data_IF_435396653948
#
_entry.id   IF_435396653948
#
_cell.length_a   1.000
_cell.length_b   1.000
_cell.length_c   1.000
_cell.angle_alpha   90.00
_cell.angle_beta   90.00
_cell.angle_gamma   90.00
#
_symmetry.space_group_name_H-M   'P 1'
#
loop_
_entity.id
_entity.type
_entity.pdbx_description
1 polymer ?
#
# COMPACT_ATOMS: atom_id res chain seq x y z
N UNK A 1 -62.64 -5.32 -58.56
CA UNK A 1 -61.96 -5.07 -56.82
C UNK A 1 -60.64 -5.51 -56.30
N UNK A 2 -60.08 -4.51 -56.10
CA UNK A 2 -58.65 -5.10 -55.44
C UNK A 2 -57.84 -6.24 -55.83
N UNK A 3 -56.72 -5.65 -56.59
CA UNK A 3 -54.89 -5.01 -56.14
C UNK A 3 -54.24 -6.64 -56.20
N UNK A 4 -53.73 -6.81 -56.38
CA UNK A 4 -51.76 -6.21 -56.56
C UNK A 4 -51.33 -6.31 -57.33
N UNK A 5 -51.05 -4.90 -58.44
CA UNK A 5 -49.45 -4.82 -58.53
C UNK A 5 -48.41 -5.35 -57.98
N UNK A 6 -47.14 -5.86 -57.90
CA UNK A 6 -45.99 -5.34 -57.86
C UNK A 6 -44.81 -6.85 -57.96
N UNK A 7 -44.04 -6.19 -58.33
CA UNK A 7 -42.10 -6.27 -58.45
C UNK A 7 -41.73 -7.76 -58.35
N UNK A 8 -41.29 -8.27 -59.86
CA UNK A 8 -39.79 -8.55 -60.14
C UNK A 8 -39.00 -7.36 -59.51
N UNK A 9 -38.32 -7.70 -58.84
CA UNK A 9 -36.91 -7.37 -58.88
C UNK A 9 -36.62 -8.60 -57.05
N UNK A 10 -35.85 -9.09 -57.42
CA UNK A 10 -34.86 -9.57 -56.01
C UNK A 10 -33.56 -9.96 -57.35
N UNK A 11 -32.79 -8.84 -56.61
CA UNK A 11 -31.22 -8.41 -57.29
C UNK A 11 -30.47 -9.30 -56.35
N UNK A 12 -29.31 -9.46 -56.89
CA UNK A 12 -28.12 -10.64 -56.76
C UNK A 12 -27.10 -9.92 -55.49
N UNK A 13 -28.32 -9.23 -54.03
CA UNK A 13 -26.82 -8.98 -53.38
C UNK A 13 -25.46 -10.13 -53.41
N UNK A 14 -24.67 -10.54 -54.14
CA UNK A 14 -23.50 -10.71 -53.89
C UNK A 14 -23.06 -9.93 -52.74
N UNK A 15 -23.42 -10.39 -51.65
CA UNK A 15 -22.44 -9.75 -50.68
C UNK A 15 -20.96 -9.70 -50.46
N UNK A 16 -20.18 -9.17 -51.43
CA UNK A 16 -19.01 -8.64 -51.66
C UNK A 16 -18.35 -8.67 -49.72
N UNK A 17 -18.06 -10.10 -49.94
CA UNK A 17 -16.53 -10.98 -48.98
C UNK A 17 -16.32 -9.92 -48.77
N UNK A 18 -15.68 -8.61 -48.45
CA UNK A 18 -14.76 -7.74 -48.08
C UNK A 18 -13.97 -8.91 -47.02
N UNK A 19 -12.42 -9.18 -47.78
CA UNK A 19 -11.53 -9.67 -47.12
C UNK A 19 -10.99 -8.62 -46.56
N UNK A 20 -11.92 -8.44 -45.21
CA UNK A 20 -10.66 -7.84 -43.93
C UNK A 20 -9.80 -8.73 -43.31
N UNK A 21 -8.65 -9.10 -43.22
CA UNK A 21 -7.73 -9.66 -42.68
C UNK A 21 -8.45 -9.57 -40.98
N UNK A 22 -8.78 -10.52 -40.35
CA UNK A 22 -8.86 -10.05 -38.94
C UNK A 22 -7.68 -10.44 -38.10
N UNK A 23 -7.17 -9.11 -37.61
CA UNK A 23 -6.06 -9.69 -36.89
C UNK A 23 -6.41 -9.90 -35.74
N UNK A 24 -5.56 -10.88 -35.45
CA UNK A 24 -5.21 -11.86 -33.96
C UNK A 24 -4.45 -10.80 -33.25
N UNK A 25 -4.69 -11.17 -32.14
CA UNK A 25 -3.54 -10.45 -30.71
C UNK A 25 -3.43 -11.50 -29.79
N UNK A 26 -2.16 -11.43 -29.16
CA UNK A 26 -1.65 -11.63 -28.00
C UNK A 26 -0.95 -10.69 -27.23
N UNK A 27 -1.42 -11.11 -25.92
CA UNK A 27 -1.13 -10.20 -24.53
C UNK A 27 -0.43 -11.16 -23.63
N UNK A 28 0.66 -9.99 -23.26
CA UNK A 28 1.63 -10.82 -22.23
C UNK A 28 1.92 -9.36 -21.06
N UNK A 29 2.03 -9.80 -19.56
CA UNK A 29 1.91 -9.14 -18.91
C UNK A 29 3.33 -9.78 -18.58
N UNK A 30 4.38 -8.55 -18.11
CA UNK A 30 6.04 -8.37 -17.82
C UNK A 30 5.98 -7.53 -17.26
N UNK A 31 7.35 -7.47 -16.24
CA UNK A 31 7.87 -6.09 -15.16
C UNK A 31 9.01 -5.66 -16.05
N UNK A 32 8.34 -4.47 -16.52
CA UNK A 32 9.33 -3.18 -16.82
C UNK A 32 10.27 -2.45 -15.79
N UNK A 33 11.32 -1.97 -15.95
CA UNK A 33 12.55 -1.13 -14.62
C UNK A 33 11.72 0.13 -15.00
N UNK A 34 11.39 1.01 -13.26
CA UNK A 34 11.66 2.25 -13.47
C UNK A 34 13.06 2.66 -12.96
N UNK A 35 13.46 3.43 -13.70
CA UNK A 35 14.83 3.67 -13.70
C UNK A 35 14.89 4.80 -12.74
N UNK A 36 15.52 4.61 -11.80
CA UNK A 36 15.85 5.70 -10.33
C UNK A 36 16.25 7.25 -11.19
N UNK A 37 15.79 8.21 -10.29
CA UNK A 37 15.98 9.84 -10.61
C UNK A 37 16.81 10.36 -10.77
N UNK A 38 17.78 9.49 -9.12
CA UNK A 38 19.35 9.27 -9.11
C UNK A 38 20.00 8.30 -9.42
N UNK A 39 20.64 8.02 -10.57
CA UNK A 39 21.28 6.47 -10.97
C UNK A 39 22.55 6.22 -9.80
N UNK A 40 22.89 5.43 -9.12
CA UNK A 40 24.45 5.04 -8.99
C UNK A 40 25.23 5.01 -9.65
N UNK A 41 26.60 5.04 -9.63
CA UNK A 41 28.02 4.92 -10.63
C UNK A 41 27.55 3.34 -10.55
N UNK A 42 28.01 3.25 -12.26
CA UNK A 42 27.33 1.84 -12.75
C UNK A 42 29.15 0.59 -11.72
N UNK A 43 29.67 1.33 -11.45
CA UNK A 43 30.48 0.52 -10.16
C UNK A 43 30.18 0.14 -9.10
N UNK A 44 29.00 0.37 -8.63
CA UNK A 44 27.92 -0.25 -6.95
C UNK A 44 27.16 -1.08 -8.28
N UNK A 45 27.71 -1.96 -7.41
CA UNK A 45 26.54 -3.19 -7.27
C UNK A 45 26.01 -4.17 -6.26
N UNK A 46 26.29 -3.12 -4.76
CA UNK A 46 26.30 -3.56 -3.24
C UNK A 46 25.91 -2.48 -2.67
N UNK A 47 24.81 -2.77 -1.86
CA UNK A 47 24.73 -1.96 -0.70
C UNK A 47 24.78 -2.78 0.70
N UNK A 48 25.01 -1.62 1.36
CA UNK A 48 24.81 -2.03 3.08
C UNK A 48 23.95 -0.60 4.17
N UNK A 49 22.82 -2.00 5.03
CA UNK A 49 21.93 -0.36 5.52
C UNK A 49 22.17 -0.39 7.07
N UNK A 50 22.18 0.79 7.72
CA UNK A 50 22.55 0.76 8.88
C UNK A 50 21.61 1.47 10.16
N UNK A 51 20.53 1.36 10.51
CA UNK A 51 19.46 1.72 11.59
C UNK A 51 20.41 1.66 12.70
N UNK A 52 19.94 3.06 13.33
CA UNK A 52 20.48 3.12 14.69
C UNK A 52 18.69 3.75 14.78
N UNK A 53 18.34 3.17 16.35
CA UNK A 53 17.33 3.58 16.95
C UNK A 53 17.67 4.09 18.19
N UNK A 54 16.81 4.60 19.20
CA UNK A 54 17.60 5.05 20.83
C UNK A 54 17.19 4.08 21.69
N UNK A 55 16.20 3.49 20.96
CA UNK A 55 15.47 2.02 22.27
C UNK A 55 16.33 1.06 22.68
N UNK A 56 16.71 0.53 23.77
CA UNK A 56 17.61 -0.48 24.00
C UNK A 56 16.73 -1.56 25.02
N UNK A 57 15.52 -1.29 25.15
CA UNK A 57 14.24 -2.21 25.57
C UNK A 57 14.66 -4.03 24.81
N UNK A 58 15.37 -5.20 25.55
CA UNK A 58 14.99 -6.10 24.43
C UNK A 58 13.67 -7.03 25.13
N UNK A 59 13.26 -8.20 24.30
CA UNK A 59 12.72 -9.22 24.63
C UNK A 59 12.83 -9.95 26.22
N UNK A 60 14.10 -9.55 26.68
CA UNK A 60 14.36 -10.62 28.31
C UNK A 60 14.30 -9.97 28.80
N UNK A 61 14.80 -8.43 28.76
CA UNK A 61 14.26 -7.46 29.87
C UNK A 61 13.22 -7.31 30.26
N UNK A 62 11.92 -7.54 29.35
CA UNK A 62 10.75 -7.27 29.61
C UNK A 62 10.19 -8.36 30.33
N UNK A 63 10.81 -9.99 29.96
CA UNK A 63 10.55 -10.91 30.47
C UNK A 63 10.65 -10.83 32.15
N UNK A 64 12.19 -10.35 32.43
CA UNK A 64 12.37 -10.62 33.47
C UNK A 64 12.01 -9.61 34.67
N UNK A 65 11.69 -8.67 34.10
CA UNK A 65 10.72 -7.12 34.67
C UNK A 65 9.57 -8.00 35.12
N UNK A 66 9.34 -8.62 34.26
CA UNK A 66 7.45 -9.14 34.90
C UNK A 66 7.56 -10.61 35.53
N UNK A 67 7.82 -11.28 35.69
CA UNK A 67 8.75 -12.25 36.81
C UNK A 67 8.83 -11.61 38.09
N UNK A 68 9.81 -10.76 38.34
CA UNK A 68 10.06 -10.22 38.80
C UNK A 68 9.07 -8.82 39.86
N UNK A 69 8.13 -8.35 39.13
CA UNK A 69 6.75 -7.72 39.97
C UNK A 69 5.94 -8.72 39.67
N UNK A 70 5.58 -10.22 39.13
CA UNK A 70 4.92 -10.97 39.73
C UNK A 70 5.23 -12.23 40.93
N UNK A 71 6.67 -11.84 41.29
CA UNK A 71 7.42 -12.63 42.27
C UNK A 71 7.29 -11.79 43.73
N UNK A 72 6.86 -9.79 43.06
CA UNK A 72 6.71 -9.27 44.28
C UNK A 72 5.29 -9.42 44.88
N UNK A 73 4.38 -9.50 43.37
CA UNK A 73 2.94 -9.12 44.35
C UNK A 73 2.62 -10.51 44.74
N UNK A 74 3.38 -12.03 44.64
CA UNK A 74 2.62 -12.99 44.97
C UNK A 74 3.55 -12.92 46.37
N UNK A 75 4.53 -12.23 46.88
CA UNK A 75 5.08 -11.92 48.02
C UNK A 75 4.45 -10.86 48.85
N UNK A 76 3.56 -9.99 48.25
CA UNK A 76 2.65 -8.86 48.81
C UNK A 76 0.93 -9.65 49.05
N UNK A 77 0.96 -10.93 48.68
CA UNK A 77 -0.43 -11.21 48.44
C UNK A 77 -0.67 -11.56 49.92
N UNK A 78 -0.35 -12.20 50.82
CA UNK A 78 -0.25 -12.22 52.24
C UNK A 78 -0.96 -11.22 52.92
N UNK A 79 -0.36 -9.94 52.59
CA UNK A 79 -0.86 -8.50 53.22
C UNK A 79 -1.72 -8.20 52.76
N UNK A 80 -2.10 -8.32 51.36
CA UNK A 80 -3.55 -7.84 50.80
C UNK A 80 -4.41 -8.85 51.29
N UNK A 81 -3.98 -10.05 52.12
CA UNK A 81 -5.56 -10.92 52.34
C UNK A 81 -5.28 -10.33 53.74
N UNK A 82 -4.63 -9.73 54.20
CA UNK A 82 -4.68 -9.39 55.43
C UNK A 82 -5.25 -8.24 56.12
N UNK A 83 -4.85 -6.97 54.91
CA UNK A 83 -5.42 -5.78 54.92
C UNK A 83 -7.31 -5.40 54.58
N UNK A 84 -7.19 -6.36 53.63
CA UNK A 84 -8.36 -7.20 53.01
C UNK A 84 -9.99 -7.59 53.89
N UNK A 85 -9.51 -8.70 55.02
CA UNK A 85 -9.82 -8.96 56.30
C UNK A 85 -10.48 -8.08 57.21
N UNK A 86 -9.39 -7.03 57.28
CA UNK A 86 -9.12 -5.80 58.38
C UNK A 86 -10.43 -5.12 57.75
N UNK A 87 -10.35 -4.82 56.27
CA UNK A 87 -10.88 -4.00 55.96
C UNK A 87 -12.54 -4.25 56.16
N UNK A 88 -12.77 -5.18 55.65
CA UNK A 88 -13.96 -6.57 55.84
C UNK A 88 -14.71 -6.58 57.45
N UNK A 89 -13.69 -6.23 58.28
CA UNK A 89 -14.06 -6.27 59.93
C UNK A 89 -14.49 -4.96 60.59
N UNK A 90 -13.77 -3.75 59.81
CA UNK A 90 -13.99 -2.60 60.36
C UNK A 90 -15.57 -1.93 59.39
N UNK A 91 -15.59 -2.78 58.16
CA UNK A 91 -16.89 -2.53 57.50
C UNK A 91 -18.44 -3.15 57.74
N UNK A 92 -17.68 -4.53 58.72
CA UNK A 92 -18.99 -4.95 59.61
C UNK A 92 -19.24 -4.23 60.80
N UNK A 93 -18.11 -4.10 62.01
CA UNK A 93 -18.56 -3.22 62.80
C UNK A 93 -19.36 -1.91 62.72
N UNK A 94 -19.05 -1.07 61.79
CA UNK A 94 -19.61 0.21 61.30
C UNK A 94 -21.10 -0.29 60.73
N UNK A 95 -21.22 -1.65 60.23
CA UNK A 95 -22.77 -1.52 60.30
C UNK A 95 -23.86 -1.21 60.71
N UNK A 96 -23.57 -1.87 62.06
CA UNK A 96 -25.14 -1.45 62.72
C UNK A 96 -25.21 -0.14 63.08
N UNK A 97 -24.05 1.09 62.97
CA UNK A 97 -24.33 2.06 63.36
C UNK A 97 -24.37 2.81 62.31
N UNK A 98 -24.19 2.11 60.77
CA UNK A 98 -24.22 2.70 59.67
C UNK A 98 -25.87 3.01 59.20
N UNK A 99 -26.27 1.78 59.83
CA UNK A 99 -27.87 1.30 59.88
C UNK A 99 -28.98 1.91 60.30
N UNK A 100 -28.31 2.20 61.78
CA UNK A 100 -28.75 3.49 62.89
C UNK A 100 -29.27 5.18 62.50
N UNK A 101 -27.81 5.01 61.77
CA UNK A 101 -28.08 6.67 61.36
C UNK A 101 -28.95 6.71 59.82
N UNK A 102 -28.90 5.80 58.91
CA UNK A 102 -29.96 5.87 58.06
C UNK A 102 -31.33 5.75 58.36
N UNK A 103 -31.94 5.12 59.56
CA UNK A 103 -33.07 4.73 59.79
C UNK A 103 -33.33 6.28 60.77
N UNK A 104 -32.34 6.77 61.66
CA UNK A 104 -32.92 8.31 62.29
C UNK A 104 -33.00 9.35 61.04
N UNK A 105 -32.21 9.76 60.15
CA UNK A 105 -32.00 10.18 59.03
C UNK A 105 -33.12 10.23 58.22
N UNK A 106 -34.00 8.86 58.26
CA UNK A 106 -35.23 8.48 57.25
C UNK A 106 -35.96 9.48 58.37
N UNK A 107 -36.36 9.07 59.47
CA UNK A 107 -37.40 9.27 60.13
C UNK A 107 -37.32 10.81 60.95
N UNK A 108 -35.98 11.32 60.47
CA UNK A 108 -36.39 13.08 60.32
C UNK A 108 -36.60 13.45 58.78
N UNK A 109 -35.95 13.03 57.97
CA UNK A 109 -36.67 13.52 56.31
C UNK A 109 -37.77 13.14 56.43
N UNK A 110 -38.61 12.20 56.95
CA UNK A 110 -39.97 11.34 57.12
C UNK A 110 -41.25 12.44 57.91
N UNK A 111 -40.43 13.11 58.99
CA UNK A 111 -40.72 13.79 60.02
C UNK A 111 -41.18 15.58 59.26
N UNK A 112 -40.22 16.00 58.40
CA UNK A 112 -39.82 16.85 57.66
C UNK A 112 -40.90 16.99 56.67
N UNK A 113 -40.73 15.92 55.72
CA UNK A 113 -42.16 15.86 54.37
C UNK A 113 -43.29 15.39 55.50
N UNK A 114 -43.57 15.46 56.66
CA UNK A 114 -45.33 15.37 57.42
C UNK A 114 -45.52 16.36 57.94
N UNK A 115 -44.47 17.63 57.87
CA UNK A 115 -44.50 19.45 58.11
C UNK A 115 -44.52 19.72 56.90
N UNK A 116 -44.52 19.69 55.91
CA UNK A 116 -44.89 20.43 54.28
C UNK A 116 -46.30 20.36 54.05
N UNK A 117 -47.21 21.32 53.60
CA UNK A 117 -48.42 21.13 52.35
C UNK A 117 -48.82 20.48 51.86
N UNK A 118 -50.13 19.88 51.79
CA UNK A 118 -50.84 18.49 50.92
C UNK A 118 -50.31 18.88 49.74
N UNK A 119 -50.30 20.26 48.88
CA UNK A 119 -49.54 20.80 48.06
C UNK A 119 -48.43 20.39 47.49
N UNK A 120 -47.49 20.08 48.12
CA UNK A 120 -46.11 20.45 48.42
C UNK A 120 -45.74 18.78 48.43
N UNK A 121 -46.93 18.10 49.45
CA UNK A 121 -46.69 16.69 49.51
C UNK A 121 -46.68 15.67 48.20
N UNK A 122 -47.77 16.09 47.53
CA UNK A 122 -48.23 15.28 46.20
C UNK A 122 -47.60 16.08 44.92
N UNK A 123 -46.75 17.16 44.87
CA UNK A 123 -45.96 17.41 43.97
C UNK A 123 -44.48 16.85 43.85
N UNK A 124 -44.02 16.45 45.49
CA UNK A 124 -42.92 15.42 45.84
C UNK A 124 -42.67 14.24 45.57
N UNK A 125 -44.32 13.89 45.88
CA UNK A 125 -44.66 12.29 45.54
C UNK A 125 -44.82 12.08 44.32
N UNK A 126 -45.48 13.08 43.15
CA UNK A 126 -45.81 12.64 41.83
C UNK A 126 -43.97 12.77 41.41
N UNK A 127 -43.12 13.69 41.94
CA UNK A 127 -41.73 13.51 41.35
C UNK A 127 -41.02 12.31 41.63
N UNK A 128 -41.53 11.31 42.48
CA UNK A 128 -40.77 9.74 42.92
C UNK A 128 -39.67 10.37 44.25
N UNK A 129 -39.64 12.11 44.86
CA UNK A 129 -38.97 11.98 45.88
C UNK A 129 -39.65 11.94 46.98
N UNK A 130 -41.07 11.11 47.61
CA UNK A 130 -41.03 10.44 48.83
C UNK A 130 -39.63 9.80 49.67
N UNK A 131 -39.08 10.52 50.70
CA UNK A 131 -38.40 9.50 51.55
C UNK A 131 -38.68 8.23 51.47
N UNK A 132 -37.34 7.52 51.11
CA UNK A 132 -37.43 6.19 51.51
C UNK A 132 -36.52 5.54 52.03
N UNK A 133 -36.75 4.55 53.16
CA UNK A 133 -35.22 4.06 54.06
C UNK A 133 -34.57 3.03 53.18
N UNK A 134 -33.18 3.48 52.81
CA UNK A 134 -32.00 2.96 52.28
C UNK A 134 -31.24 2.79 52.94
N UNK A 135 -31.47 1.46 53.45
CA UNK A 135 -30.28 0.90 54.89
C UNK A 135 -29.04 -0.12 53.66
N UNK A 136 -27.90 0.23 54.12
CA UNK A 136 -26.47 0.07 53.30
C UNK A 136 -26.92 -1.97 53.66
N UNK A 137 -26.57 -2.03 52.35
CA UNK A 137 -26.50 -3.54 52.21
C UNK A 137 -25.28 -4.31 53.10
N UNK A 138 -25.81 -5.57 54.15
CA UNK A 138 -24.96 -6.19 54.90
C UNK A 138 -23.18 -6.48 53.87
N UNK A 139 -22.46 -6.02 54.28
CA UNK A 139 -21.04 -6.55 53.80
C UNK A 139 -21.00 -7.87 53.75
N UNK A 140 -20.44 -8.26 52.22
CA UNK A 140 -19.75 -9.56 52.19
C UNK A 140 -18.42 -9.64 51.61
N UNK A 141 -17.98 -10.18 52.73
CA UNK A 141 -16.60 -10.69 52.19
C UNK A 141 -16.40 -11.36 51.14
N UNK A 142 -14.98 -10.68 49.91
CA UNK A 142 -14.64 -10.83 48.44
C UNK A 142 -13.52 -11.51 48.93
N UNK A 143 -12.65 -12.60 49.34
CA UNK A 143 -11.59 -12.90 49.13
C UNK A 143 -10.64 -12.18 48.48
N UNK A 144 -9.86 -11.70 48.01
CA UNK A 144 -8.38 -11.37 46.84
C UNK A 144 -8.41 -12.24 46.07
N UNK A 145 -8.16 -12.60 45.01
CA UNK A 145 -7.19 -13.76 44.28
C UNK A 145 -6.12 -13.92 43.96
N UNK A 146 -5.61 -14.96 44.31
CA UNK A 146 -3.97 -15.59 43.94
C UNK A 146 -3.85 -14.28 42.68
N UNK A 147 -2.78 -14.20 42.68
CA UNK A 147 -1.94 -13.58 41.54
C UNK A 147 -1.49 -14.69 40.51
N UNK A 148 -2.07 -14.57 39.42
CA UNK A 148 -1.68 -15.64 37.92
C UNK A 148 -1.01 -14.63 37.20
N UNK A 149 0.30 -15.34 36.80
CA UNK A 149 1.24 -15.07 35.91
C UNK A 149 0.66 -14.74 34.61
N UNK A 150 1.03 -14.03 33.95
CA UNK A 150 0.35 -13.88 32.44
C UNK A 150 1.73 -13.78 31.84
N UNK A 151 1.74 -14.17 30.60
CA UNK A 151 3.15 -13.59 29.63
C UNK A 151 2.90 -11.97 29.33
N UNK A 152 3.62 -10.60 29.78
CA UNK A 152 3.20 -9.38 29.21
C UNK A 152 3.55 -9.35 27.20
N UNK A 153 2.20 -8.71 27.05
CA UNK A 153 2.49 -8.24 25.81
C UNK A 153 3.43 -7.38 25.37
N UNK A 154 4.44 -7.98 24.36
CA UNK A 154 5.73 -7.83 24.09
C UNK A 154 4.84 -6.62 22.78
N UNK A 155 3.91 -6.02 22.27
CA UNK A 155 3.31 -5.18 21.66
C UNK A 155 2.90 -3.91 22.74
N UNK A 156 2.81 -3.71 23.67
CA UNK A 156 3.00 -2.93 24.60
C UNK A 156 4.67 -1.99 24.51
N UNK A 157 5.45 -2.58 24.15
CA UNK A 157 6.82 -2.28 24.98
C UNK A 157 7.32 -1.75 23.43
N UNK A 158 8.62 -0.97 23.44
CA UNK A 158 8.91 -0.38 22.25
C UNK A 158 10.33 -1.34 22.41
N UNK A 159 10.27 -2.87 21.72
CA UNK A 159 11.39 -3.51 21.46
C UNK A 159 11.37 -3.20 20.24
N UNK A 160 12.63 -2.71 19.55
CA UNK A 160 13.33 -2.51 17.65
C UNK A 160 14.37 -3.76 18.21
N UNK A 161 14.73 -4.17 16.82
CA UNK A 161 15.56 -5.00 16.29
C UNK A 161 16.49 -4.50 15.46
N UNK A 162 17.12 -3.16 15.96
CA UNK A 162 18.25 -2.55 14.15
C UNK A 162 18.21 -3.36 13.18
N UNK A 163 18.93 -4.86 13.31
CA UNK A 163 19.21 -5.44 12.39
C UNK A 163 18.08 -6.27 11.29
N UNK A 164 16.90 -6.40 12.25
CA UNK A 164 15.57 -6.92 11.64
C UNK A 164 15.19 -5.08 10.68
N UNK A 165 15.05 -4.22 11.38
CA UNK A 165 14.85 -2.75 10.62
C UNK A 165 15.82 -2.57 9.59
N UNK A 166 17.27 -2.99 9.76
CA UNK A 166 17.91 -3.05 8.52
C UNK A 166 17.78 -4.07 7.49
N UNK A 167 17.21 -5.20 7.51
CA UNK A 167 17.11 -6.35 6.60
C UNK A 167 15.42 -6.13 5.81
N UNK A 168 14.78 -5.21 6.77
CA UNK A 168 13.56 -4.68 6.24
C UNK A 168 13.63 -3.83 4.79
N UNK A 169 14.85 -3.20 4.27
CA UNK A 169 15.25 -2.55 3.85
C UNK A 169 15.81 -2.85 2.88
N UNK A 170 15.24 -2.79 1.09
CA UNK A 170 15.88 -3.46 0.28
C UNK A 170 15.96 -2.59 -1.57
N UNK A 171 17.06 -2.64 -1.56
CA UNK A 171 17.12 -1.86 -2.68
C UNK A 171 17.30 -2.53 -4.25
N UNK A 172 16.25 -2.08 -4.75
CA UNK A 172 15.63 -3.10 -5.78
C UNK A 172 16.76 -3.01 -7.05
N UNK A 173 16.72 -4.08 -7.53
CA UNK A 173 18.38 -4.03 -8.71
C UNK A 173 20.01 -4.23 -8.27
N UNK A 174 19.87 -4.10 -6.80
CA UNK A 174 21.39 -4.35 -6.11
C UNK A 174 21.48 -5.64 -4.89
N UNK A 175 22.82 -6.07 -4.51
CA UNK A 175 22.48 -7.15 -4.12
C UNK A 175 23.92 -6.53 -2.68
N UNK A 176 23.01 -7.14 -1.22
CA UNK A 176 23.71 -6.85 -0.13
C UNK A 176 24.95 -7.32 0.19
N UNK A 177 25.69 -5.92 0.36
CA UNK A 177 27.36 -6.72 0.58
C UNK A 177 28.00 -5.14 0.78
N UNK A 178 29.50 -5.10 0.64
CA UNK A 178 29.99 -3.90 1.52
C UNK A 178 29.83 -3.02 -0.61
N UNK A 179 29.85 -1.82 0.21
CA UNK A 179 29.40 -0.90 -1.20
C UNK A 179 28.91 0.28 -0.61
N UNK A 180 27.66 1.12 -1.20
CA UNK A 180 26.96 2.09 -0.42
C UNK A 180 26.09 1.92 1.03
N UNK A 181 26.30 2.42 1.64
CA UNK A 181 25.99 3.02 3.08
C UNK A 181 24.93 3.57 3.15
N UNK A 182 23.82 3.33 3.63
CA UNK A 182 22.60 3.76 3.84
C UNK A 182 22.47 3.74 5.39
N UNK A 183 22.42 4.91 5.69
CA UNK A 183 22.23 5.06 7.00
C UNK A 183 21.32 5.79 7.93
N UNK A 184 20.25 5.11 8.45
CA UNK A 184 18.97 5.55 9.23
C UNK A 184 18.86 5.81 10.86
N UNK A 185 19.36 7.36 10.91
CA UNK A 185 18.86 7.53 12.60
C UNK A 185 17.94 7.86 12.88
N UNK A 186 16.97 7.39 13.42
CA UNK A 186 15.18 7.41 14.13
C UNK A 186 15.31 7.97 15.34
N UNK A 187 15.25 9.37 15.43
CA UNK A 187 14.71 9.84 16.72
C UNK A 187 13.50 9.03 17.74
N UNK A 188 13.78 9.30 18.88
CA UNK A 188 12.55 9.35 19.97
C UNK A 188 11.23 10.24 19.32
N UNK A 189 9.72 9.61 19.24
CA UNK A 189 8.60 10.27 19.08
C UNK A 189 8.49 11.77 20.35
N UNK A 190 8.53 12.45 19.70
CA UNK A 190 8.03 13.48 20.62
C UNK A 190 6.32 14.16 20.27
N UNK A 191 5.71 14.33 21.94
CA UNK A 191 4.21 14.14 21.57
C UNK A 191 3.77 15.63 22.15
N UNK A 192 3.08 16.49 21.84
CA UNK A 192 2.40 17.36 21.98
C UNK A 192 0.93 17.68 22.02
N UNK A 193 0.36 18.01 23.50
CA UNK A 193 -1.03 18.07 23.31
C UNK A 193 -1.44 19.79 23.37
N UNK A 194 -2.39 19.73 22.40
CA UNK A 194 -3.22 20.88 22.57
C UNK A 194 -4.74 21.07 22.01
N UNK A 195 -5.72 21.71 22.93
CA UNK A 195 -7.07 21.41 23.05
C UNK A 195 -7.32 20.23 23.34
N UNK A 196 -6.99 19.94 23.86
CA UNK A 196 -7.59 17.92 24.26
C UNK A 196 -7.01 16.99 23.57
N UNK A 197 -6.15 17.23 21.79
CA UNK A 197 -5.72 16.77 20.82
C UNK A 197 -4.14 15.89 21.12
N UNK A 198 -3.95 15.15 20.56
CA UNK A 198 -2.19 14.46 20.40
C UNK A 198 -1.63 15.17 18.62
N UNK A 199 -0.44 15.44 19.14
CA UNK A 199 0.15 15.82 18.02
C UNK A 199 1.86 14.98 18.18
N UNK A 200 2.46 14.64 17.02
CA UNK A 200 3.71 14.02 17.07
C UNK A 200 4.79 14.35 16.36
N UNK A 201 6.09 14.46 16.44
CA UNK A 201 6.67 14.55 16.11
C UNK A 201 8.07 13.35 15.82
N UNK A 202 8.35 12.82 14.76
CA UNK A 202 9.83 11.74 14.68
C UNK A 202 10.61 11.92 13.96
N UNK A 203 11.61 12.83 14.05
CA UNK A 203 12.23 13.46 12.79
C UNK A 203 13.86 12.03 12.62
N UNK A 204 13.35 11.76 11.25
CA UNK A 204 14.08 10.22 11.14
C UNK A 204 14.92 11.18 9.80
N UNK A 205 16.48 10.55 10.42
CA UNK A 205 17.32 11.12 9.16
C UNK A 205 17.60 10.01 8.39
N UNK A 206 17.75 10.34 7.27
CA UNK A 206 18.83 9.40 6.00
C UNK A 206 19.78 9.40 5.46
N UNK A 207 20.59 9.16 5.53
CA UNK A 207 22.27 9.71 4.83
C UNK A 207 22.69 8.70 4.30
N UNK A 208 22.56 8.78 3.20
CA UNK A 208 23.61 7.97 1.84
C UNK A 208 25.07 8.38 1.47
N UNK A 209 25.65 7.44 1.77
CA UNK A 209 27.46 7.35 1.52
C UNK A 209 27.86 6.35 1.09
N UNK A 210 28.58 7.23 -0.11
CA UNK A 210 29.82 6.01 -0.97
C UNK A 210 31.29 6.54 -0.58
N UNK A 211 31.63 5.47 0.08
CA UNK A 211 32.99 5.55 1.23
C UNK A 211 32.79 6.84 2.03
N UNK A 212 33.40 7.73 1.55
CA UNK A 212 33.58 8.97 2.87
C UNK A 212 32.60 10.23 2.31
N UNK A 213 31.78 9.70 1.01
CA UNK A 213 31.32 11.36 0.36
C UNK A 213 29.74 11.14 0.78
N UNK A 214 28.91 12.20 0.97
CA UNK A 214 27.62 11.66 1.17
C UNK A 214 27.03 12.37 0.02
N UNK A 215 26.42 11.37 -0.38
CA UNK A 215 25.60 11.58 -2.04
C UNK A 215 24.43 11.74 -1.97
N UNK A 216 23.65 11.54 -0.71
CA UNK A 216 22.28 12.11 -0.79
C UNK A 216 22.11 12.12 1.26
N UNK A 217 21.47 13.12 1.41
CA UNK A 217 21.22 13.26 2.85
C UNK A 217 19.16 13.93 2.95
N UNK A 218 18.55 13.54 3.68
CA UNK A 218 17.18 13.54 3.58
C UNK A 218 16.45 13.54 5.00
N UNK A 219 15.90 14.30 5.78
CA UNK A 219 15.18 13.94 7.27
C UNK A 219 13.60 14.06 6.60
N UNK A 220 12.62 13.07 7.46
CA UNK A 220 11.53 12.57 7.53
C UNK A 220 11.14 12.72 8.87
N UNK A 221 9.57 13.04 8.73
CA UNK A 221 8.89 13.55 9.82
C UNK A 221 9.45 14.00 11.08
N UNK A 222 10.02 15.47 10.24
CA UNK A 222 10.17 16.77 11.45
C UNK A 222 9.50 17.27 12.05
N UNK A 223 8.19 17.68 10.92
CA UNK A 223 6.45 18.56 11.47
C UNK A 223 5.86 17.85 12.47
N UNK A 224 5.18 18.54 13.15
CA UNK A 224 3.86 18.00 13.98
C UNK A 224 2.75 17.67 13.49
N UNK A 225 2.43 16.06 13.06
CA UNK A 225 1.03 15.51 12.51
C UNK A 225 -0.07 15.31 14.08
N UNK A 226 -0.88 15.48 13.47
CA UNK A 226 -2.16 14.88 14.75
C UNK A 226 -1.86 13.76 14.51
N UNK A 227 -2.14 13.09 15.53
CA UNK A 227 -2.43 11.46 16.15
C UNK A 227 -3.96 11.55 16.55
N UNK A 228 -4.08 11.97 17.29
CA UNK A 228 -5.45 11.28 17.61
C UNK A 228 -6.24 12.96 18.94
N UNK A 229 -7.73 12.73 18.61
CA UNK A 229 -8.49 13.54 19.67
C UNK A 229 -8.45 13.97 21.45
N UNK A 230 -7.86 12.28 21.69
CA UNK A 230 -7.51 12.40 23.15
C UNK A 230 -6.31 12.55 23.25
N UNK A 231 -6.06 12.81 24.85
CA UNK A 231 -5.06 13.33 25.54
C UNK A 231 -3.56 12.46 25.47
N UNK A 232 -2.25 12.83 25.60
CA UNK A 232 -0.99 11.60 25.42
C UNK A 232 -1.38 11.08 26.86
N UNK A 233 -2.14 11.27 27.98
CA UNK A 233 -2.10 10.45 29.20
C UNK A 233 -2.66 9.64 29.28
N UNK A 234 -4.11 9.63 27.90
CA UNK A 234 -4.97 8.49 28.28
C UNK A 234 -4.69 7.40 27.02
N UNK A 235 -4.02 7.53 26.34
CA UNK A 235 -3.50 6.75 25.16
C UNK A 235 -2.09 5.94 25.26
N UNK A 236 -2.27 4.34 24.96
CA UNK A 236 -0.96 4.15 24.72
C UNK A 236 0.45 4.46 23.86
N UNK A 237 1.13 5.36 24.46
CA UNK A 237 2.03 6.03 23.68
C UNK A 237 3.20 5.35 22.58
N UNK A 238 3.95 4.06 23.28
CA UNK A 238 4.42 3.13 22.96
C UNK A 238 3.91 2.22 21.81
N UNK A 239 2.76 2.13 21.65
CA UNK A 239 2.11 1.70 20.99
C UNK A 239 2.28 2.45 19.19
N UNK A 240 1.83 3.76 19.32
CA UNK A 240 1.37 4.85 18.35
C UNK A 240 3.00 4.95 18.00
N UNK A 241 4.14 4.95 18.79
CA UNK A 241 5.57 4.77 18.50
C UNK A 241 5.79 3.93 17.60
N UNK A 242 5.74 2.71 18.14
CA UNK A 242 5.65 1.22 17.22
C UNK A 242 5.33 1.64 15.61
N UNK A 243 4.10 1.81 15.68
CA UNK A 243 3.93 1.86 14.19
C UNK A 243 4.33 2.95 13.55
N UNK A 244 4.73 4.09 13.85
CA UNK A 244 5.26 5.22 13.41
C UNK A 244 6.54 4.76 13.05
N UNK A 245 7.62 3.83 13.60
CA UNK A 245 8.84 3.79 13.17
C UNK A 245 8.34 2.83 12.01
N UNK A 246 7.78 1.59 12.06
CA UNK A 246 7.54 0.77 10.99
C UNK A 246 6.88 1.57 9.80
N UNK A 247 6.29 2.86 9.90
CA UNK A 247 5.63 3.09 8.53
C UNK A 247 7.38 4.58 8.13
N UNK A 248 7.53 5.23 9.12
CA UNK A 248 8.86 5.84 8.83
C UNK A 248 9.76 4.62 7.65
N UNK A 249 9.95 3.13 8.20
CA UNK A 249 10.70 2.24 7.51
C UNK A 249 10.35 2.17 6.01
N UNK A 250 9.22 2.07 6.02
CA UNK A 250 8.54 2.00 4.65
C UNK A 250 9.07 3.00 3.78
N UNK A 251 8.15 4.51 4.32
CA UNK A 251 8.63 5.78 3.69
C UNK A 251 10.24 5.77 3.26
N UNK A 252 11.12 5.33 4.18
CA UNK A 252 12.23 5.51 3.86
C UNK A 252 12.80 3.88 2.40
N UNK A 253 12.13 3.40 2.54
CA UNK A 253 12.31 2.16 1.56
C UNK A 253 11.87 2.70 0.44
N UNK A 254 10.73 3.40 0.26
CA UNK A 254 10.06 3.32 -1.19
C UNK A 254 10.79 5.12 -1.67
N UNK A 255 11.25 5.61 -0.27
CA UNK A 255 12.27 6.55 -0.89
C UNK A 255 14.06 6.27 -1.87
N UNK A 256 14.51 5.35 -1.38
CA UNK A 256 15.51 4.82 -1.11
C UNK A 256 15.65 4.11 -2.64
N UNK A 257 14.26 3.14 -3.10
CA UNK A 257 13.52 2.76 -4.50
C UNK A 257 13.36 3.40 -5.40
N UNK A 258 12.62 5.00 -5.20
CA UNK A 258 12.76 5.80 -5.72
C UNK A 258 13.69 6.70 -6.30
N UNK A 259 14.59 7.04 -5.44
CA UNK A 259 15.70 7.18 -6.08
C UNK A 259 16.77 6.34 -6.92
N UNK A 260 17.26 5.79 -5.85
CA UNK A 260 18.31 5.03 -6.27
C UNK A 260 18.27 3.43 -7.36
N UNK A 261 17.17 2.84 -6.75
CA UNK A 261 16.78 1.59 -7.24
C UNK A 261 16.08 1.22 -8.54
N UNK A 262 16.34 0.03 -9.25
CA UNK A 262 15.33 -0.25 -10.34
C UNK A 262 14.39 -0.82 -9.90
N UNK A 263 12.93 -0.29 -9.62
CA UNK A 263 12.27 -0.68 -9.43
C UNK A 263 11.23 -1.79 -10.64
N UNK A 264 10.86 -2.86 -10.21
CA UNK A 264 10.44 -3.75 -11.07
C UNK A 264 8.51 -3.25 -11.34
N UNK A 265 8.34 -3.00 -12.07
CA UNK A 265 6.78 -2.76 -12.27
C UNK A 265 5.70 -2.87 -13.24
N UNK A 266 4.84 -3.85 -12.69
CA UNK A 266 3.80 -4.60 -13.50
C UNK A 266 3.36 -4.14 -14.84
N UNK A 267 3.80 -4.42 -16.16
CA UNK A 267 3.37 -3.79 -17.65
C UNK A 267 2.62 -4.96 -18.04
N UNK A 268 1.82 -4.62 -19.51
CA UNK A 268 1.28 -5.51 -19.83
C UNK A 268 1.36 -4.77 -21.60
N UNK A 269 1.85 -5.33 -22.36
CA UNK A 269 1.73 -5.55 -23.64
C UNK A 269 0.87 -6.69 -24.53
N UNK A 270 0.05 -5.65 -25.52
CA UNK A 270 -0.69 -6.79 -26.46
C UNK A 270 -0.05 -6.25 -28.07
N UNK A 271 0.48 -7.60 -28.34
CA UNK A 271 1.02 -7.74 -29.96
C UNK A 271 -0.18 -8.40 -31.19
N UNK A 272 -0.31 -7.60 -31.94
CA UNK A 272 -1.25 -7.57 -33.33
C UNK A 272 -0.67 -8.81 -34.19
N UNK A 273 -1.18 -9.58 -35.05
CA UNK A 273 -0.48 -10.62 -35.74
C UNK A 273 -1.76 -11.27 -37.31
N UNK A 274 -1.61 -11.11 -38.16
CA UNK A 274 -2.48 -11.42 -39.40
C UNK A 274 -2.62 -12.95 -39.53
N UNK A 275 -3.70 -13.46 -39.60
CA UNK A 275 -4.26 -14.66 -39.41
C UNK A 275 -3.37 -15.72 -40.45
N UNK A 276 -2.53 -16.59 -40.45
CA UNK A 276 -1.18 -17.25 -41.11
C UNK A 276 -2.07 -18.45 -41.89
N UNK A 277 -2.73 -18.65 -42.59
CA UNK A 277 -3.71 -19.43 -43.42
C UNK A 277 -2.47 -20.68 -43.78
N UNK A 278 -1.95 -20.07 -44.97
CA UNK A 278 -1.17 -20.32 -46.17
C UNK A 278 0.14 -20.11 -46.09
N UNK A 279 0.76 -19.63 -45.04
CA UNK A 279 2.36 -19.16 -44.60
C UNK A 279 2.72 -18.26 -45.45
N UNK A 280 2.17 -17.54 -45.63
CA UNK A 280 2.11 -15.96 -46.09
C UNK A 280 2.55 -14.88 -45.11
N UNK A 281 2.28 -15.12 -43.90
CA UNK A 281 2.69 -14.25 -42.99
C UNK A 281 3.98 -14.70 -41.54
N UNK A 282 4.58 -16.22 -42.41
CA UNK A 282 5.53 -16.95 -41.50
C UNK A 282 6.65 -15.31 -41.21
N UNK A 283 6.87 -14.84 -41.26
CA UNK A 283 7.68 -13.71 -41.29
C UNK A 283 7.30 -13.09 -39.39
N UNK A 284 5.57 -12.76 -40.16
CA UNK A 284 5.20 -11.65 -38.79
C UNK A 284 4.61 -12.52 -37.78
N UNK A 285 4.73 -13.74 -38.04
CA UNK A 285 4.28 -14.91 -36.43
C UNK A 285 5.38 -15.16 -36.31
N UNK A 286 6.64 -15.86 -36.95
CA UNK A 286 8.05 -15.59 -35.56
C UNK A 286 8.07 -14.34 -35.56
N UNK A 287 8.37 -13.03 -35.60
CA UNK A 287 8.26 -11.70 -35.42
C UNK A 287 7.63 -11.66 -33.76
N UNK A 288 6.16 -12.16 -33.82
CA UNK A 288 5.30 -12.30 -32.86
C UNK A 288 6.15 -12.83 -31.98
N UNK A 289 6.45 -14.52 -32.30
CA UNK A 289 6.81 -15.08 -31.23
C UNK A 289 8.18 -15.21 -30.41
N UNK A 290 9.09 -14.00 -30.75
CA UNK A 290 10.29 -13.91 -30.82
C UNK A 290 9.90 -12.64 -29.39
N UNK A 291 8.98 -11.72 -29.72
CA UNK A 291 8.50 -10.74 -29.24
C UNK A 291 7.91 -11.08 -27.85
N UNK A 292 6.95 -12.04 -27.72
CA UNK A 292 6.47 -12.45 -26.90
C UNK A 292 7.24 -13.10 -26.05
N UNK A 293 7.83 -13.87 -26.66
CA UNK A 293 9.11 -14.93 -25.84
C UNK A 293 9.62 -13.77 -25.24
N UNK A 294 10.19 -12.81 -25.34
CA UNK A 294 11.17 -11.75 -24.85
C UNK A 294 10.90 -11.17 -23.71
N UNK A 295 9.29 -10.71 -23.85
CA UNK A 295 8.42 -9.98 -22.88
C UNK A 295 8.45 -11.06 -21.81
N UNK A 296 7.98 -12.23 -22.25
CA UNK A 296 7.48 -13.51 -21.15
C UNK A 296 9.38 -13.91 -20.07
N UNK A 297 10.49 -13.17 -20.53
CA UNK A 297 11.55 -13.47 -20.27
C UNK A 297 11.66 -12.28 -18.84
N UNK A 298 11.23 -11.01 -19.06
CA UNK A 298 10.47 -10.08 -17.96
C UNK A 298 9.89 -10.53 -17.01
N UNK A 299 10.65 -11.25 -15.75
CA UNK A 299 10.21 -11.62 -14.67
C UNK A 299 10.20 -10.15 -13.53
N UNK A 300 9.97 -10.80 -12.40
CA UNK A 300 10.20 -9.54 -11.29
C UNK A 300 11.46 -8.90 -11.16
N UNK A 301 12.04 -10.89 -10.94
CA UNK A 301 13.60 -11.05 -10.35
C UNK A 301 14.85 -10.77 -11.64
N UNK A 302 13.86 -10.89 -12.89
CA UNK A 302 15.17 -10.86 -13.92
C UNK A 302 16.77 -9.80 -13.59
N UNK A 303 17.61 -10.14 -14.15
CA UNK A 303 18.90 -9.54 -13.41
C UNK A 303 18.79 -8.65 -14.73
N UNK A 304 19.88 -7.21 -14.42
CA UNK A 304 20.10 -6.57 -15.43
C UNK A 304 20.93 -7.08 -16.57
N UNK A 305 21.69 -8.01 -17.08
CA UNK A 305 22.16 -8.83 -17.58
C UNK A 305 21.14 -9.50 -18.86
N UNK A 306 19.96 -10.02 -18.35
CA UNK A 306 18.86 -10.25 -19.23
C UNK A 306 18.27 -9.93 -19.87
N UNK A 307 17.86 -8.62 -19.37
CA UNK A 307 16.94 -7.21 -19.38
C UNK A 307 17.59 -6.36 -20.56
N UNK A 308 19.21 -6.52 -21.02
CA UNK A 308 19.38 -6.47 -21.90
C UNK A 308 19.70 -6.99 -22.94
N UNK A 309 19.74 -8.08 -23.02
CA UNK A 309 19.88 -9.31 -24.02
C UNK A 309 18.07 -9.03 -24.59
N UNK A 310 17.33 -9.54 -23.40
CA UNK A 310 15.66 -8.85 -24.39
C UNK A 310 15.51 -7.37 -24.89
N UNK A 311 16.58 -6.77 -23.85
CA UNK A 311 16.40 -5.40 -25.41
C UNK A 311 16.90 -5.55 -26.75
N UNK A 312 17.91 -6.33 -26.71
CA UNK A 312 18.36 -6.09 -28.31
C UNK A 312 17.21 -7.33 -28.69
N UNK A 313 17.17 -8.47 -28.41
CA UNK A 313 16.18 -9.49 -28.98
C UNK A 313 14.86 -8.35 -29.40
N UNK A 314 14.35 -7.58 -29.08
CA UNK A 314 13.29 -6.56 -28.82
C UNK A 314 13.37 -5.99 -29.91
N UNK A 315 14.44 -4.89 -30.56
CA UNK A 315 15.61 -4.20 -31.33
C UNK A 315 15.18 -4.89 -32.78
N UNK A 316 15.70 -6.50 -32.63
CA UNK A 316 15.77 -7.33 -33.85
C UNK A 316 14.58 -7.34 -34.14
N UNK A 317 13.34 -7.62 -33.34
CA UNK A 317 12.06 -8.16 -33.63
C UNK A 317 11.34 -6.53 -34.65
N UNK A 318 12.10 -5.49 -34.06
CA UNK A 318 11.68 -4.22 -34.10
C UNK A 318 11.76 -4.17 -35.70
N UNK A 319 13.51 -4.36 -35.94
CA UNK A 319 13.82 -4.34 -37.34
C UNK A 319 13.40 -5.21 -38.42
N UNK A 320 12.76 -6.43 -37.80
CA UNK A 320 12.21 -7.54 -39.26
C UNK A 320 10.81 -6.55 -39.34
N UNK A 321 9.63 -6.25 -38.01
CA UNK A 321 8.80 -5.23 -38.23
C UNK A 321 8.97 -4.21 -39.86
N UNK A 322 10.03 -3.48 -39.38
CA UNK A 322 10.78 -2.40 -40.48
C UNK A 322 10.66 -2.72 -41.61
N UNK A 323 11.47 -3.74 -41.68
CA UNK A 323 11.96 -4.22 -42.87
C UNK A 323 10.68 -5.21 -43.82
N UNK A 324 9.50 -5.49 -43.27
CA UNK A 324 8.32 -6.04 -43.82
C UNK A 324 7.47 -4.97 -44.18
N UNK A 325 7.36 -3.65 -43.21
CA UNK A 325 6.78 -1.92 -43.68
C UNK A 325 7.14 -1.97 -44.90
N UNK A 326 8.59 -1.98 -45.54
CA UNK A 326 8.82 -1.61 -47.16
C UNK A 326 7.99 -2.63 -48.15
N UNK A 327 7.38 -3.60 -47.96
CA UNK A 327 7.07 -4.45 -48.80
C UNK A 327 5.41 -4.33 -48.95
N UNK A 328 4.94 -3.19 -47.85
CA UNK A 328 3.34 -2.88 -48.29
C UNK A 328 2.79 -2.12 -49.52
N UNK A 329 2.18 -2.67 -50.11
CA UNK A 329 1.32 -2.06 -50.82
C UNK A 329 -0.20 -1.44 -50.79
N UNK A 330 0.00 0.13 -50.20
CA UNK A 330 -0.92 0.48 -49.05
C UNK A 330 -2.19 0.64 -50.24
N UNK A 331 -2.23 0.58 -51.49
CA UNK A 331 -3.15 0.99 -52.80
C UNK A 331 -3.82 -0.80 -52.93
N UNK A 332 -3.08 -1.55 -53.35
CA UNK A 332 -3.84 -3.06 -53.51
C UNK A 332 -4.37 -3.39 -52.15
N UNK A 333 -5.77 -3.69 -52.36
CA UNK A 333 -6.31 -3.91 -51.09
C UNK A 333 -6.46 -5.94 -50.85
N UNK A 334 -5.77 -6.19 -52.39
CA UNK A 334 -5.79 -7.45 -51.97
C UNK A 334 -3.88 -8.30 -52.40
N UNK A 335 -3.56 -7.35 -52.18
CA UNK A 335 -1.93 -7.39 -51.99
C UNK A 335 -1.61 -8.30 -49.93
N UNK A 336 -1.17 -9.06 -50.54
CA UNK A 336 -0.87 -10.39 -49.50
C UNK A 336 -0.10 -9.18 -48.81
N UNK A 337 0.69 -7.70 -48.77
CA UNK A 337 1.13 -6.99 -47.99
C UNK A 337 -0.03 -5.71 -47.56
N UNK A 338 -1.06 -5.29 -47.45
CA UNK A 338 -2.14 -4.55 -47.73
C UNK A 338 -2.11 -3.80 -46.44
N UNK A 339 -2.79 -2.48 -47.16
CA UNK A 339 -3.16 -1.71 -45.45
C UNK A 339 -3.49 -2.11 -43.95
N UNK A 340 -4.07 -3.28 -44.31
CA UNK A 340 -4.65 -3.91 -42.71
C UNK A 340 -3.58 -4.21 -41.86
N UNK A 341 -2.32 -4.86 -42.89
CA UNK A 341 -1.20 -5.40 -42.30
C UNK A 341 -0.32 -4.08 -41.89
N UNK A 342 -0.33 -3.18 -42.97
CA UNK A 342 0.43 -2.32 -42.25
C UNK A 342 0.15 -1.51 -40.83
N UNK A 343 -1.22 -1.75 -40.14
CA UNK A 343 -1.79 -1.24 -39.46
C UNK A 343 -1.19 -1.83 -38.15
N UNK A 344 -1.22 -3.86 -38.05
CA UNK A 344 -1.28 -4.17 -37.27
C UNK A 344 0.67 -3.87 -37.00
N UNK A 345 1.61 -3.82 -38.12
CA UNK A 345 2.77 -3.13 -37.88
C UNK A 345 3.17 -2.48 -37.33
N UNK A 346 2.63 -1.18 -37.86
CA UNK A 346 2.66 0.20 -37.00
C UNK A 346 2.15 0.76 -35.45
N UNK A 347 0.97 -0.12 -35.27
CA UNK A 347 0.87 -0.56 -33.72
C UNK A 347 1.81 -1.18 -32.71
N UNK A 348 2.26 -2.16 -33.26
CA UNK A 348 3.20 -3.01 -32.43
C UNK A 348 4.43 -2.61 -32.57
N UNK A 349 4.86 -1.80 -33.52
CA UNK A 349 5.96 -1.09 -33.48
C UNK A 349 6.36 -0.02 -32.50
N UNK A 350 5.28 0.94 -32.41
CA UNK A 350 4.78 2.06 -31.53
C UNK A 350 4.81 1.18 -30.20
N UNK A 351 4.14 0.51 -29.74
CA UNK A 351 4.08 -0.24 -28.44
C UNK A 351 5.16 -0.76 -28.31
N UNK A 352 6.24 -1.69 -29.36
CA UNK A 352 7.37 -2.13 -28.16
C UNK A 352 8.50 -0.81 -28.01
N UNK A 353 8.17 0.21 -29.16
CA UNK A 353 8.82 1.62 -29.09
C UNK A 353 8.79 2.19 -27.60
N UNK A 354 7.81 2.32 -27.00
CA UNK A 354 7.19 2.77 -25.65
C UNK A 354 7.79 1.70 -24.64
N UNK A 355 7.32 0.62 -25.00
CA UNK A 355 7.93 -0.56 -24.03
C UNK A 355 10.00 0.07 -23.67
N UNK A 356 10.23 0.19 -25.08
CA UNK A 356 11.71 0.31 -24.42
C UNK A 356 12.21 1.49 -24.25
N UNK A 357 11.63 2.42 -24.05
CA UNK A 357 11.35 3.73 -23.79
C UNK A 357 12.43 5.17 -24.62
N UNK A 358 12.40 4.41 -25.96
CA UNK A 358 13.25 4.90 -26.87
C UNK A 358 12.50 5.99 -27.52
N UNK A 359 12.63 6.87 -27.04
CA UNK A 359 11.65 8.46 -28.03
C UNK A 359 12.25 8.10 -29.22
N UNK A 360 13.38 8.65 -29.40
CA UNK A 360 13.75 9.14 -30.80
C UNK A 360 13.20 7.88 -32.03
N UNK A 361 13.22 6.48 -31.83
CA UNK A 361 12.69 5.94 -32.94
C UNK A 361 11.35 5.60 -32.74
N UNK A 362 10.43 5.98 -31.72
CA UNK A 362 9.30 6.50 -31.83
C UNK A 362 8.70 6.89 -31.90
N UNK A 363 9.46 8.17 -31.79
CA UNK A 363 8.50 9.31 -33.04
C UNK A 363 8.88 9.14 -34.39
N UNK A 364 10.31 8.46 -34.89
CA UNK A 364 10.22 8.12 -36.12
C UNK A 364 8.80 7.38 -37.04
N UNK A 365 8.75 6.25 -35.79
CA UNK A 365 7.59 5.28 -36.39
C UNK A 365 6.14 6.37 -35.74
N UNK A 366 6.19 7.26 -35.49
CA UNK A 366 4.96 8.01 -35.33
C UNK A 366 4.65 8.72 -36.24
N UNK A 367 5.94 9.53 -37.22
CA UNK A 367 5.98 10.28 -38.13
C UNK A 367 5.94 9.54 -39.24
N UNK A 368 5.83 8.41 -39.74
CA UNK A 368 5.91 7.47 -40.65
C UNK A 368 4.76 7.06 -40.53
N UNK A 369 3.65 6.87 -39.73
CA UNK A 369 2.33 6.62 -39.50
C UNK A 369 1.64 7.92 -39.99
N UNK A 370 1.87 8.98 -39.60
CA UNK A 370 1.10 10.01 -39.44
C UNK A 370 1.62 10.48 -41.29
N UNK A 371 2.63 10.46 -41.71
CA UNK A 371 2.28 10.61 -43.56
C UNK A 371 1.92 9.45 -44.26
N UNK A 372 2.04 8.36 -43.82
CA UNK A 372 1.10 6.84 -44.00
C UNK A 372 -0.90 7.09 -43.87
N UNK A 373 -1.18 8.28 -42.62
CA UNK A 373 -2.40 8.32 -42.30
C UNK A 373 -3.48 8.12 -43.17
N UNK A 374 -3.28 9.20 -44.48
CA UNK A 374 -4.29 9.17 -45.66
C UNK A 374 -4.57 7.55 -46.29
N UNK A 375 -3.14 7.27 -46.15
CA UNK A 375 -3.76 5.36 -47.34
C UNK A 375 -4.01 4.76 -46.26
N UNK A 376 -3.56 4.75 -44.93
CA UNK A 376 -4.07 3.58 -44.00
C UNK A 376 -5.53 3.58 -43.34
N UNK A 377 -6.38 4.73 -43.57
CA UNK A 377 -8.01 5.10 -43.58
C UNK A 377 -8.50 4.57 -42.46
N UNK A 378 -7.50 4.73 -41.15
CA UNK A 378 -8.14 4.57 -39.72
C UNK A 378 -9.56 4.73 -39.32
N UNK A 379 -9.95 3.48 -38.70
CA UNK A 379 -11.35 3.55 -38.38
C UNK A 379 -11.04 4.18 -37.13
N UNK A 380 -12.76 4.74 -36.44
CA UNK A 380 -12.52 5.60 -35.03
C UNK A 380 -11.90 4.95 -33.75
N UNK A 381 -12.05 3.94 -33.80
CA UNK A 381 -11.10 3.52 -32.67
C UNK A 381 -9.67 2.98 -32.58
N UNK A 382 -9.10 3.15 -34.30
CA UNK A 382 -8.11 3.30 -34.40
C UNK A 382 -7.40 4.69 -34.35
N UNK A 383 -8.18 5.36 -34.92
CA UNK A 383 -7.74 6.95 -34.51
C UNK A 383 -7.60 7.53 -32.77
N UNK A 384 -8.29 6.59 -32.25
CA UNK A 384 -8.61 7.25 -30.71
C UNK A 384 -7.47 6.08 -30.03
N UNK A 385 -7.24 4.94 -30.87
CA UNK A 385 -5.72 4.07 -29.99
C UNK A 385 -4.32 4.77 -30.19
N UNK A 386 -4.48 5.81 -31.67
CA UNK A 386 -3.15 5.89 -32.49
C UNK A 386 -2.79 7.53 -31.76
N UNK A 387 -4.22 8.51 -31.50
CA UNK A 387 -4.32 9.53 -30.27
C UNK A 387 -3.42 9.18 -29.08
N UNK A 388 -3.67 7.94 -28.50
CA UNK A 388 -3.01 7.91 -26.80
C UNK A 388 -1.45 7.13 -27.04
N UNK A 389 -1.43 6.61 -27.81
CA UNK A 389 0.40 6.00 -27.99
C UNK A 389 0.70 7.08 -28.48
N UNK A 390 0.12 8.32 -29.37
CA UNK A 390 0.78 9.68 -29.50
C UNK A 390 1.24 10.58 -28.07
N UNK A 391 0.11 10.66 -27.22
CA UNK A 391 0.28 11.48 -25.94
C UNK A 391 1.41 10.44 -25.17
N UNK A 392 1.20 9.18 -25.04
CA UNK A 392 2.20 8.62 -24.32
C UNK A 392 4.15 8.89 -24.82
N UNK A 393 4.20 8.83 -26.31
CA UNK A 393 5.27 9.20 -26.96
C UNK A 393 5.18 10.39 -26.55
N UNK A 394 5.50 11.59 -26.32
CA UNK A 394 5.20 12.83 -25.95
C UNK A 394 5.99 12.73 -24.75
N UNK A 395 5.27 11.97 -23.69
CA UNK A 395 5.44 11.79 -22.30
C UNK A 395 6.47 10.70 -22.02
N UNK A 396 6.88 9.94 -22.89
CA UNK A 396 8.55 9.46 -22.50
C UNK A 396 9.64 10.71 -22.56
#
# INVERSE_FOLDING_TARGET
MKNYFLLTFIALMIFTLGHSQRAMFEQVRYFDVKTPKNPLDASINAYKVVVETPYTLTEEDVKTQSLKDFEEEKSNYSNVLKESEAEYQEKLASYDDDVKKAEERYDKEMKDFKELSLIERLALTDQGKKPKLVVPAKPKYIEPREPVYRDPNLNDYLIFDNQVLADGITLSGYERGEGVLFAIDISKMEFQTNGGQTFYSQPSKLTVLNGATVIDEKTFDEEFKFLTSSSSNTINLDRYEKNNVNKIMEEINDYINSQFGFVPVAATIKIEYPKNKKRDYDILENAKIKAVSAYRKLKEDTSSELREKVRSDLNNVRDIWFSELNKIDYKDKKAVMNKDIAKIIFFNLMKVDISLKDKAKAEETLNLMQEKRIDLDLSYDEKGRFTRLEEQIYNL
#
